data_IF_055822855208
#
_entry.id   IF_055822855208
#
_cell.length_a   1.000
_cell.length_b   1.000
_cell.length_c   1.000
_cell.angle_alpha   90.00
_cell.angle_beta   90.00
_cell.angle_gamma   90.00
#
_symmetry.space_group_name_H-M   'P 1'
#
loop_
_entity.id
_entity.type
_entity.pdbx_description
1 polymer ?
#
# COMPACT_ATOMS: atom_id res chain seq x y z
N UNK A 1 2.86 0.40 3.27
CA UNK A 1 1.94 -0.52 3.70
C UNK A 1 2.67 -1.77 4.39
N UNK A 2 2.14 -2.22 5.35
CA UNK A 2 2.77 -2.89 6.25
C UNK A 2 2.23 -4.04 6.78
N UNK A 3 0.72 -4.11 6.75
CA UNK A 3 -0.30 -4.46 7.03
C UNK A 3 -0.13 -6.52 6.52
N UNK A 4 0.26 -6.64 4.81
CA UNK A 4 0.51 -7.87 4.51
C UNK A 4 1.57 -8.61 5.27
N UNK A 5 2.70 -7.80 5.99
CA UNK A 5 3.52 -9.02 6.89
C UNK A 5 3.18 -9.35 8.38
N UNK A 6 1.61 -8.94 8.37
CA UNK A 6 0.76 -9.57 9.47
C UNK A 6 0.61 -11.00 9.18
N UNK A 7 0.32 -11.59 7.49
CA UNK A 7 -0.15 -12.76 7.28
C UNK A 7 0.79 -13.27 6.02
N UNK A 8 1.57 -14.02 6.16
CA UNK A 8 3.02 -14.33 5.57
C UNK A 8 2.32 -15.16 4.88
N UNK A 9 2.52 -15.10 3.28
CA UNK A 9 2.12 -15.94 2.22
C UNK A 9 0.81 -15.55 1.45
N UNK A 10 0.12 -15.09 2.34
CA UNK A 10 -1.79 -14.53 2.29
C UNK A 10 -1.86 -13.51 0.99
N UNK A 11 -2.75 -13.01 0.31
CA UNK A 11 -3.22 -11.96 0.08
C UNK A 11 -4.24 -11.30 0.60
N UNK A 12 -3.78 -10.28 1.22
CA UNK A 12 -4.43 -8.51 2.12
C UNK A 12 -5.10 -7.69 0.67
N UNK A 13 -6.13 -8.04 0.87
CA UNK A 13 -6.82 -7.17 0.43
C UNK A 13 -7.30 -5.89 1.42
N UNK A 14 -7.10 -4.44 0.91
CA UNK A 14 -7.49 -3.30 1.82
C UNK A 14 -8.22 -2.62 0.96
N UNK A 15 -9.45 -2.13 1.05
CA UNK A 15 -10.62 -1.34 0.90
C UNK A 15 -10.40 -0.30 1.30
N UNK A 16 -10.67 1.01 1.36
CA UNK A 16 -11.29 2.15 1.48
C UNK A 16 -11.64 3.77 1.12
N UNK A 17 -11.88 4.47 1.03
CA UNK A 17 -11.84 5.71 0.69
C UNK A 17 -10.54 6.25 0.88
N UNK A 18 -10.69 7.28 -1.03
CA UNK A 18 -9.74 8.47 -1.62
C UNK A 18 -9.44 9.32 -0.13
N UNK A 19 -8.45 9.59 0.59
CA UNK A 19 -8.44 10.35 1.95
C UNK A 19 -8.73 12.38 0.85
N UNK A 20 -8.77 12.53 -0.53
CA UNK A 20 -8.73 13.57 -1.16
C UNK A 20 -11.16 13.73 -1.41
N UNK A 21 -10.96 12.60 -2.22
CA UNK A 21 -12.25 12.83 -2.92
C UNK A 21 -13.41 11.87 -1.83
N UNK A 22 -12.87 11.09 -1.43
CA UNK A 22 -13.79 9.95 -1.21
C UNK A 22 -13.95 9.02 -1.96
N UNK A 23 -13.73 8.88 -3.11
CA UNK A 23 -13.63 7.71 -4.19
C UNK A 23 -13.48 6.24 -3.14
N UNK A 24 -13.65 5.35 -3.83
CA UNK A 24 -13.40 4.14 -3.40
C UNK A 24 -12.07 3.48 -3.89
N UNK A 25 -11.47 3.09 -3.10
CA UNK A 25 -10.03 2.54 -3.39
C UNK A 25 -9.93 1.24 -2.99
N UNK A 26 -9.38 0.08 -3.68
CA UNK A 26 -9.01 -0.78 -3.24
C UNK A 26 -7.22 -1.31 -3.77
N UNK A 27 -6.37 -2.24 -2.94
CA UNK A 27 -5.21 -2.68 -3.38
C UNK A 27 -5.13 -4.26 -2.59
N UNK A 28 -4.56 -4.96 -3.53
CA UNK A 28 -3.96 -6.37 -2.86
C UNK A 28 -2.65 -6.57 -2.49
N UNK A 29 -2.42 -7.01 -1.96
CA UNK A 29 -1.01 -7.04 -1.54
C UNK A 29 -0.99 -8.40 -1.23
N UNK A 30 0.58 -9.08 -1.36
CA UNK A 30 1.30 -10.30 -0.88
C UNK A 30 2.93 -9.84 -0.62
N UNK A 31 3.28 -9.96 0.80
CA UNK A 31 4.38 -10.39 1.22
C UNK A 31 5.41 -8.98 0.43
N UNK A 32 4.77 -7.86 0.75
CA UNK A 32 5.09 -6.51 0.19
C UNK A 32 5.36 -6.36 -1.16
N UNK A 33 4.55 -7.22 -1.95
CA UNK A 33 4.42 -6.66 -3.53
C UNK A 33 2.81 -6.33 -3.74
N UNK A 34 2.69 -5.39 -4.49
CA UNK A 34 1.55 -5.10 -4.74
C UNK A 34 1.12 -5.75 -5.97
N UNK A 35 -0.34 -6.66 -5.83
CA UNK A 35 -0.46 -7.76 -6.87
C UNK A 35 -1.82 -6.70 -7.75
N UNK A 36 -2.58 -5.52 -7.07
CA UNK A 36 -3.54 -5.28 -8.25
C UNK A 36 -3.76 -3.66 -7.15
N UNK A 37 -4.52 -2.68 -8.17
CA UNK A 37 -4.89 -1.35 -7.62
C UNK A 37 -5.95 -0.88 -8.49
N UNK A 38 -6.73 -0.62 -7.96
CA UNK A 38 -7.87 0.10 -8.52
C UNK A 38 -8.25 1.77 -7.61
N UNK A 39 -8.18 2.76 -8.23
CA UNK A 39 -7.41 3.09 -9.44
C UNK A 39 -6.07 2.51 -9.66
N UNK A 40 -5.26 2.28 -10.93
CA UNK A 40 -4.02 2.15 -10.97
C UNK A 40 -3.36 3.54 -10.53
N UNK A 41 -3.81 4.37 -10.15
CA UNK A 41 -3.22 5.54 -10.12
C UNK A 41 -3.32 6.12 -8.81
N UNK A 42 -3.09 5.14 -7.41
CA UNK A 42 -3.15 5.29 -6.32
C UNK A 42 -1.86 5.86 -5.70
N UNK A 43 -1.72 6.52 -4.69
CA UNK A 43 -0.73 6.99 -4.00
C UNK A 43 -1.23 7.01 -2.51
N UNK A 44 0.16 6.50 -1.78
CA UNK A 44 0.05 6.38 -0.53
C UNK A 44 0.67 7.64 0.03
N UNK A 45 -0.02 8.42 1.15
CA UNK A 45 0.57 9.32 1.97
C UNK A 45 1.15 8.94 3.09
N UNK A 46 1.88 9.68 3.70
CA UNK A 46 2.79 9.13 4.87
C UNK A 46 3.44 10.59 5.37
N UNK A 47 2.69 11.27 6.38
CA UNK A 47 3.51 12.47 7.24
C UNK A 47 4.61 12.86 7.54
N UNK A 48 5.19 11.54 7.91
CA UNK A 48 6.80 11.02 8.09
C UNK A 48 6.70 10.36 6.97
N UNK A 49 8.39 10.58 7.11
CA UNK A 49 9.56 9.57 6.88
C UNK A 49 9.25 8.13 6.86
N UNK A 50 9.20 7.07 5.66
CA UNK A 50 8.92 5.80 6.68
C UNK A 50 9.38 4.73 5.44
N UNK A 51 10.50 3.92 6.23
CA UNK A 51 11.09 2.43 5.60
C UNK A 51 12.66 2.89 5.39
N UNK A 52 13.29 3.32 6.07
CA UNK A 52 14.78 3.27 6.59
C UNK A 52 15.79 4.21 5.38
N UNK A 53 16.57 4.17 5.33
CA UNK A 53 17.43 4.70 5.01
C UNK A 53 17.13 4.88 2.99
N UNK A 54 17.61 5.67 2.90
CA UNK A 54 16.84 5.75 1.05
C UNK A 54 17.53 4.95 0.09
N UNK A 55 18.58 3.58 0.76
CA UNK A 55 19.22 3.22 -0.27
C UNK A 55 18.38 1.79 -0.46
N UNK A 56 17.62 1.65 0.78
CA UNK A 56 17.28 0.20 1.29
C UNK A 56 15.21 0.67 1.58
N UNK A 57 14.56 1.79 0.76
CA UNK A 57 13.64 1.92 0.44
C UNK A 57 12.91 1.14 -0.29
N UNK A 58 11.74 0.91 -0.40
CA UNK A 58 10.86 0.52 -1.49
C UNK A 58 10.69 1.56 -2.29
N UNK A 59 10.95 1.40 -3.57
CA UNK A 59 10.42 2.59 -4.52
C UNK A 59 8.79 2.27 -4.30
N UNK A 60 8.40 3.79 -4.61
CA UNK A 60 7.50 4.48 -4.59
C UNK A 60 6.74 4.18 -5.90
#
# INVERSE_FOLDING_TARGET
MAVCWLFPGETVRVDCPCLDCGDPISVEMRDGEVLSASPDTIIGYTRSEVGGAPESRPWR
#
